data_IF_924767716663
#
_entry.id   IF_924767716663
#
_cell.length_a   1.000
_cell.length_b   1.000
_cell.length_c   1.000
_cell.angle_alpha   90.00
_cell.angle_beta   90.00
_cell.angle_gamma   90.00
#
_symmetry.space_group_name_H-M   'P 1'
#
loop_
_entity.id
_entity.type
_entity.pdbx_description
1 polymer ?
#
# COMPACT_ATOMS: atom_id res chain seq x y z
N UNK A 1 -65.57 -3.85 -8.78
CA UNK A 1 -64.43 -3.86 -9.14
C UNK A 1 -64.45 -5.29 -10.22
N UNK A 2 -63.57 -4.31 -11.14
CA UNK A 2 -63.56 -5.02 -12.74
C UNK A 2 -62.37 -5.93 -12.65
N UNK A 3 -62.00 -6.70 -13.43
CA UNK A 3 -60.49 -7.62 -13.67
C UNK A 3 -59.49 -6.79 -13.35
N UNK A 4 -59.35 -6.01 -14.59
CA UNK A 4 -58.54 -4.80 -14.91
C UNK A 4 -58.53 -4.10 -13.38
N UNK A 5 -59.23 -3.28 -12.67
CA UNK A 5 -58.80 -2.83 -10.94
C UNK A 5 -57.67 -3.91 -10.29
N UNK A 6 -58.02 -4.92 -10.52
CA UNK A 6 -57.33 -5.93 -9.46
C UNK A 6 -55.61 -6.00 -10.31
N UNK A 7 -56.00 -6.30 -11.39
CA UNK A 7 -54.57 -6.20 -12.71
C UNK A 7 -53.89 -5.14 -12.03
N UNK A 8 -54.25 -3.31 -12.20
CA UNK A 8 -53.41 -2.42 -11.92
C UNK A 8 -52.93 -2.19 -10.43
N UNK A 9 -54.07 -2.97 -9.40
CA UNK A 9 -53.49 -2.82 -7.98
C UNK A 9 -52.40 -3.80 -8.10
N UNK A 10 -52.41 -5.28 -8.57
CA UNK A 10 -51.32 -6.14 -8.59
C UNK A 10 -49.61 -5.38 -8.99
N UNK A 11 -49.83 -4.57 -10.47
CA UNK A 11 -48.84 -4.39 -11.00
C UNK A 11 -48.41 -3.15 -10.31
N UNK A 12 -48.77 -2.51 -9.31
CA UNK A 12 -48.57 -1.03 -8.47
C UNK A 12 -47.78 -1.55 -7.48
N UNK A 13 -48.42 -2.57 -6.79
CA UNK A 13 -47.62 -3.42 -5.50
C UNK A 13 -46.55 -3.97 -6.14
N UNK A 14 -46.53 -4.94 -7.44
CA UNK A 14 -45.42 -5.26 -7.56
C UNK A 14 -43.91 -4.46 -8.03
N UNK A 15 -44.43 -3.17 -8.46
CA UNK A 15 -43.61 -1.87 -8.96
C UNK A 15 -42.76 -1.61 -7.31
N UNK A 16 -43.69 -1.56 -6.54
CA UNK A 16 -43.17 -0.88 -5.16
C UNK A 16 -42.68 -1.90 -4.42
N UNK A 17 -42.69 -3.29 -4.66
CA UNK A 17 -42.04 -4.27 -4.02
C UNK A 17 -40.45 -3.60 -4.45
N UNK A 18 -40.30 -4.20 -5.87
CA UNK A 18 -38.86 -3.64 -6.46
C UNK A 18 -38.62 -2.68 -6.10
N UNK A 19 -39.27 -1.20 -6.42
CA UNK A 19 -38.16 -0.05 -5.59
C UNK A 19 -37.85 -0.64 -4.34
N UNK A 20 -38.60 -0.92 -3.06
CA UNK A 20 -38.40 -1.28 -2.13
C UNK A 20 -36.86 -2.57 -1.87
N UNK A 21 -36.99 -3.36 -2.69
CA UNK A 21 -35.96 -3.95 -2.93
C UNK A 21 -34.70 -3.21 -3.40
N UNK A 22 -34.72 -2.79 -4.23
CA UNK A 22 -33.67 -1.70 -4.66
C UNK A 22 -33.19 -0.85 -3.87
N UNK A 23 -33.70 -0.34 -3.06
CA UNK A 23 -33.87 0.67 -1.92
C UNK A 23 -33.06 -0.23 -0.84
N UNK A 24 -33.21 -1.76 -0.52
CA UNK A 24 -32.63 -2.54 0.32
C UNK A 24 -31.37 -2.43 0.05
N UNK A 25 -31.03 -2.96 -1.22
CA UNK A 25 -30.07 -3.44 -1.87
C UNK A 25 -28.87 -2.46 -2.25
N UNK A 26 -28.98 -1.20 -2.04
CA UNK A 26 -28.60 -0.08 -2.15
C UNK A 26 -28.03 0.47 -0.96
N UNK A 27 -28.31 0.32 0.49
CA UNK A 27 -28.15 0.20 1.72
C UNK A 27 -27.49 -0.76 2.00
N UNK A 28 -27.50 -1.82 1.40
CA UNK A 28 -26.78 -3.45 2.02
C UNK A 28 -25.05 -3.02 1.10
N UNK A 29 -25.29 -2.28 0.05
CA UNK A 29 -23.87 -2.44 -0.91
C UNK A 29 -23.24 -1.30 0.29
N UNK A 30 -23.80 0.08 0.58
CA UNK A 30 -23.55 0.88 1.34
C UNK A 30 -22.75 0.18 2.89
N UNK A 31 -23.39 -0.31 3.92
CA UNK A 31 -22.90 -1.14 4.69
C UNK A 31 -21.24 -2.32 4.16
N UNK A 32 -21.60 -3.16 3.37
CA UNK A 32 -20.64 -3.41 2.91
C UNK A 32 -19.31 -3.49 2.33
N UNK A 33 -19.29 -2.18 1.85
CA UNK A 33 -18.05 -0.79 1.68
C UNK A 33 -17.54 -0.70 3.04
N UNK A 34 -18.65 -0.20 3.92
CA UNK A 34 -17.94 0.44 4.95
C UNK A 34 -16.92 -0.92 5.73
N UNK A 35 -17.74 -1.98 5.56
CA UNK A 35 -17.05 -3.24 6.58
C UNK A 35 -15.86 -3.87 5.88
N UNK A 36 -15.86 -3.44 4.79
CA UNK A 36 -14.57 -3.85 3.61
C UNK A 36 -13.62 -2.58 3.79
N UNK A 37 -13.69 -1.51 3.70
CA UNK A 37 -12.73 -0.39 3.95
C UNK A 37 -12.04 -0.85 5.35
N UNK A 38 -13.03 -0.96 6.56
CA UNK A 38 -12.58 -1.29 8.28
C UNK A 38 -11.62 -2.50 8.02
N UNK A 39 -11.92 -3.75 7.36
CA UNK A 39 -11.07 -4.69 7.30
C UNK A 39 -9.93 -4.86 6.59
N UNK A 40 -9.97 -4.15 5.77
CA UNK A 40 -9.02 -3.64 4.66
C UNK A 40 -7.89 -2.77 5.42
N UNK A 41 -8.46 -1.61 6.02
CA UNK A 41 -7.24 -0.97 7.23
C UNK A 41 -6.77 -1.67 8.26
N UNK A 42 -7.59 -2.69 8.88
CA UNK A 42 -7.15 -3.34 9.90
C UNK A 42 -5.80 -4.68 9.23
N UNK A 43 -5.90 -5.19 8.23
CA UNK A 43 -5.42 -5.79 7.69
C UNK A 43 -3.54 -4.86 6.87
N UNK A 44 -3.95 -3.96 6.59
CA UNK A 44 -2.83 -2.88 6.20
C UNK A 44 -2.34 -2.70 7.56
N UNK A 45 -2.82 -2.06 8.08
CA UNK A 45 -2.10 -2.13 10.08
C UNK A 45 -1.54 -2.68 10.30
N UNK A 46 -2.13 -4.23 10.16
CA UNK A 46 -0.95 -5.31 10.84
C UNK A 46 0.23 -5.91 9.78
N UNK A 47 0.26 -5.85 8.43
CA UNK A 47 0.74 -5.53 7.69
C UNK A 47 2.42 -4.88 7.95
N UNK A 48 1.93 -3.90 8.18
CA UNK A 48 2.68 -2.50 8.10
C UNK A 48 3.60 -3.02 9.42
N UNK A 49 2.73 -3.20 10.63
CA UNK A 49 3.51 -3.69 12.19
C UNK A 49 4.36 -4.38 12.01
N UNK A 50 4.14 -5.71 11.42
CA UNK A 50 4.73 -6.94 11.20
C UNK A 50 6.17 -6.55 10.78
N UNK A 51 5.56 -5.90 9.49
CA UNK A 51 6.76 -5.34 8.13
C UNK A 51 7.70 -4.64 9.52
N UNK A 52 7.21 -3.48 10.13
CA UNK A 52 8.51 -3.03 11.50
C UNK A 52 9.08 -3.85 12.06
N UNK A 53 8.28 -5.03 12.81
CA UNK A 53 9.27 -6.17 13.81
C UNK A 53 10.21 -6.74 13.35
N UNK A 54 10.07 -6.63 11.92
CA UNK A 54 11.30 -7.57 10.78
C UNK A 54 12.55 -6.74 11.69
N UNK A 55 12.71 -5.41 11.77
CA UNK A 55 14.45 -4.75 11.87
C UNK A 55 14.01 -4.28 13.38
N UNK A 56 13.15 -4.81 13.98
CA UNK A 56 13.36 -4.20 15.68
C UNK A 56 13.63 -5.52 16.70
N UNK A 57 13.14 -6.77 15.83
CA UNK A 57 13.44 -7.83 16.48
C UNK A 57 14.91 -8.53 16.41
N UNK A 58 15.37 -7.34 14.95
CA UNK A 58 16.60 -8.42 14.77
C UNK A 58 17.64 -7.75 14.28
N UNK A 59 18.78 -7.27 15.06
CA UNK A 59 20.02 -5.86 14.84
C UNK A 59 20.52 -6.51 13.84
N UNK A 60 20.69 -7.57 13.07
CA UNK A 60 21.45 -7.90 11.95
C UNK A 60 20.48 -7.31 10.57
N UNK A 61 19.21 -7.63 10.98
CA UNK A 61 18.70 -7.28 9.81
C UNK A 61 18.53 -5.85 9.65
N UNK A 62 18.61 -5.00 10.67
CA UNK A 62 18.54 -4.10 10.98
C UNK A 62 19.98 -2.81 10.10
N UNK A 63 20.97 -3.68 10.76
CA UNK A 63 22.34 -3.44 9.87
C UNK A 63 22.72 -3.66 8.66
N UNK A 64 21.95 -4.72 8.31
CA UNK A 64 21.71 -5.32 6.65
C UNK A 64 21.11 -4.20 6.07
N UNK A 65 19.91 -3.80 6.44
CA UNK A 65 19.12 -2.69 5.90
C UNK A 65 19.65 -1.26 5.79
N UNK A 66 20.19 -0.84 6.76
CA UNK A 66 21.34 0.09 6.33
C UNK A 66 21.99 0.18 5.66
N UNK A 67 22.84 -0.63 5.17
CA UNK A 67 23.84 -1.07 4.23
C UNK A 67 23.37 -1.25 2.85
N UNK A 68 22.57 -1.94 3.23
CA UNK A 68 21.85 -1.33 1.51
C UNK A 68 21.25 -0.40 0.97
N UNK A 69 20.68 0.44 2.01
CA UNK A 69 19.75 1.75 1.41
C UNK A 69 21.31 2.60 1.24
N UNK A 70 22.53 2.49 1.78
CA UNK A 70 23.20 3.23 0.98
C UNK A 70 23.90 2.42 -0.04
N UNK A 71 24.77 1.26 -0.11
CA UNK A 71 25.37 0.88 -0.76
C UNK A 71 25.06 -0.87 -1.51
N UNK A 72 23.83 -0.99 -2.24
CA UNK A 72 23.33 -2.25 -2.64
C UNK A 72 24.00 -3.31 -3.20
N UNK A 73 24.95 -2.69 -4.57
CA UNK A 73 25.50 -3.43 -5.38
C UNK A 73 26.87 -3.33 -5.11
N UNK A 74 27.78 -3.00 -4.05
CA UNK A 74 28.96 -3.58 -3.38
C UNK A 74 28.81 -4.53 -2.11
N UNK A 75 27.56 -4.29 -1.71
CA UNK A 75 27.47 -4.93 -0.09
C UNK A 75 27.21 -6.35 -0.62
N UNK A 76 27.69 -6.72 0.57
CA UNK A 76 27.73 -8.64 0.91
C UNK A 76 26.49 -9.62 0.35
N UNK A 77 26.49 -10.59 -0.33
CA UNK A 77 25.32 -11.30 -1.13
C UNK A 77 24.41 -11.54 0.74
N UNK A 78 25.12 -11.66 1.64
CA UNK A 78 23.81 -11.70 2.59
C UNK A 78 23.20 -10.25 2.90
N UNK A 79 23.97 -9.18 3.05
CA UNK A 79 23.21 -8.03 3.22
C UNK A 79 22.13 -7.89 1.86
N UNK A 80 22.16 -8.03 0.66
CA UNK A 80 21.47 -7.99 -0.33
C UNK A 80 20.58 -8.95 -0.16
N UNK A 81 20.42 -9.87 0.25
CA UNK A 81 19.33 -10.76 0.27
C UNK A 81 18.63 -10.21 1.75
N UNK A 82 18.91 -9.68 2.34
CA UNK A 82 18.07 -9.49 3.70
C UNK A 82 17.61 -7.77 3.06
N UNK A 83 18.24 -7.04 3.12
CA UNK A 83 18.17 -5.90 2.26
C UNK A 83 16.90 -5.77 1.04
N UNK A 84 16.76 -7.08 0.21
CA UNK A 84 16.11 -7.11 -0.88
C UNK A 84 14.78 -7.42 -0.38
N UNK A 85 14.61 -8.70 0.34
CA UNK A 85 13.67 -9.45 1.26
C UNK A 85 12.70 -8.15 1.70
N UNK A 86 13.39 -7.28 2.65
CA UNK A 86 12.98 -6.09 3.30
C UNK A 86 12.04 -5.16 2.53
N UNK A 87 12.96 -4.96 1.74
CA UNK A 87 12.06 -3.80 0.86
C UNK A 87 11.31 -4.07 -0.60
N UNK A 88 10.93 -5.73 -0.98
CA UNK A 88 10.19 -6.54 -1.44
C UNK A 88 8.70 -6.42 -0.82
N UNK A 89 9.45 -7.04 0.42
CA UNK A 89 7.98 -6.87 1.18
C UNK A 89 7.02 -5.55 1.71
N UNK A 90 7.66 -4.23 1.21
CA UNK A 90 7.42 -3.08 2.10
C UNK A 90 6.54 -2.85 0.35
N UNK A 91 7.15 -3.01 -0.77
CA UNK A 91 6.73 -2.50 -1.85
C UNK A 91 5.31 -3.75 -2.43
N UNK A 92 5.57 -4.92 -2.15
CA UNK A 92 4.19 -6.23 -1.94
C UNK A 92 2.94 -5.44 -1.43
N UNK A 93 3.20 -4.70 0.07
CA UNK A 93 2.20 -3.81 1.14
C UNK A 93 2.05 -2.78 0.17
N UNK A 94 2.61 -1.77 -0.49
CA UNK A 94 2.51 -0.98 -1.55
C UNK A 94 1.79 -1.02 -2.61
N UNK A 95 2.32 -2.30 -3.34
CA UNK A 95 1.35 -2.65 -4.66
C UNK A 95 -0.16 -2.89 -3.77
N UNK A 96 -0.32 -3.77 -2.72
CA UNK A 96 -1.85 -3.82 -2.28
C UNK A 96 -2.74 -2.63 -2.13
N UNK A 97 -1.75 -1.37 -1.89
CA UNK A 97 -2.27 0.03 -1.32
C UNK A 97 -2.53 0.13 -2.69
N UNK A 98 -2.45 0.14 -3.82
CA UNK A 98 -2.42 0.67 -5.14
C UNK A 98 -4.25 0.32 -5.68
N UNK A 99 -4.10 -1.10 -5.40
CA UNK A 99 -5.22 -1.57 -5.80
C UNK A 99 -6.44 -1.23 -4.71
N UNK A 100 -6.32 -1.25 -3.76
CA UNK A 100 -7.33 -0.51 -2.38
C UNK A 100 -7.49 0.81 -2.70
N UNK A 101 -6.46 1.26 -3.06
CA UNK A 101 -6.88 2.71 -3.58
C UNK A 101 -7.99 2.82 -4.47
N UNK A 102 -7.46 2.35 -5.57
CA UNK A 102 -8.42 2.57 -6.82
C UNK A 102 -9.70 1.82 -6.37
N UNK A 103 -10.26 1.01 -5.53
CA UNK A 103 -11.48 0.25 -5.00
C UNK A 103 -12.07 1.28 -3.52
N UNK A 104 -11.41 2.26 -3.12
CA UNK A 104 -11.30 3.07 -2.32
C UNK A 104 -11.87 2.57 -0.98
N UNK A 105 -11.12 1.60 -1.32
CA UNK A 105 -10.40 1.15 0.25
C UNK A 105 -9.84 1.35 1.59
N UNK A 106 -8.92 2.25 1.03
CA UNK A 106 -7.99 2.54 1.90
C UNK A 106 -8.32 4.76 1.82
N UNK A 107 -8.19 5.21 2.83
CA UNK A 107 -8.09 6.71 2.52
C UNK A 107 -6.80 7.47 2.04
N UNK A 108 -6.53 8.85 1.02
CA UNK A 108 -5.79 9.67 0.74
C UNK A 108 -4.84 9.55 1.72
N UNK A 109 -4.68 10.21 2.97
CA UNK A 109 -4.20 9.80 3.66
C UNK A 109 -3.09 9.24 4.15
N UNK A 110 -3.36 7.60 4.27
CA UNK A 110 -2.96 6.67 4.48
C UNK A 110 -2.25 5.96 3.40
N UNK A 111 -2.67 6.14 2.11
CA UNK A 111 -2.41 5.73 0.54
C UNK A 111 -0.80 6.39 0.69
N UNK A 112 -1.15 7.82 0.93
CA UNK A 112 0.32 8.63 0.55
C UNK A 112 1.38 8.27 1.73
N UNK A 113 0.89 7.69 2.77
CA UNK A 113 2.13 7.42 3.83
C UNK A 113 2.60 6.12 3.63
N UNK A 114 2.19 5.54 2.76
CA UNK A 114 2.72 4.02 2.10
C UNK A 114 3.57 4.77 1.02
N UNK A 115 3.00 5.48 0.38
CA UNK A 115 3.64 6.13 -1.08
C UNK A 115 4.62 6.24 -0.91
N UNK A 116 4.85 7.72 -0.09
CA UNK A 116 6.01 7.93 0.35
C UNK A 116 7.40 6.91 0.99
N UNK A 117 6.79 6.05 1.84
CA UNK A 117 7.58 4.93 2.27
C UNK A 117 7.96 4.35 1.47
N UNK A 118 7.53 4.08 0.34
CA UNK A 118 8.19 3.75 -1.06
C UNK A 118 9.23 4.26 -1.93
N UNK A 119 8.52 5.51 -1.84
CA UNK A 119 9.84 6.18 -2.82
C UNK A 119 10.77 6.33 -1.94
N UNK A 120 10.74 6.53 -0.35
CA UNK A 120 11.94 6.82 0.52
C UNK A 120 12.85 6.02 0.73
N UNK A 121 12.35 4.40 0.29
CA UNK A 121 12.70 3.65 -0.04
C UNK A 121 14.05 3.41 -1.42
N UNK A 122 13.45 3.62 -2.47
CA UNK A 122 14.30 3.52 -3.57
C UNK A 122 14.67 4.91 -3.89
N UNK A 123 14.52 5.65 -3.72
CA UNK A 123 15.48 7.22 -3.58
C UNK A 123 17.25 7.20 -2.72
N UNK A 124 17.09 6.57 -1.73
CA UNK A 124 18.04 5.89 -1.31
C UNK A 124 18.80 5.33 -2.46
N UNK A 125 20.43 5.98 -2.03
CA UNK A 125 21.52 5.74 -3.48
C UNK A 125 21.50 3.46 -3.40
N UNK A 126 21.49 3.18 -2.35
CA UNK A 126 21.44 2.22 -2.47
C UNK A 126 19.90 1.26 -3.05
N UNK A 127 19.13 1.88 -2.60
CA UNK A 127 17.36 1.73 -2.84
C UNK A 127 17.35 1.80 -4.50
N UNK A 128 17.82 2.64 -5.23
CA UNK A 128 18.07 3.02 -6.49
C UNK A 128 18.53 1.70 -6.83
N UNK A 129 19.64 1.68 -6.63
CA UNK A 129 20.69 0.51 -7.24
C UNK A 129 19.72 -0.63 -7.46
N UNK A 130 19.03 -1.18 -6.21
CA UNK A 130 18.23 -2.41 -5.98
C UNK A 130 16.79 -2.32 -7.07
N UNK A 131 16.43 -1.00 -6.74
CA UNK A 131 15.09 -0.76 -7.67
C UNK A 131 15.45 -1.19 -9.47
N UNK A 132 16.47 -0.78 -9.66
CA UNK A 132 16.97 -0.78 -11.12
C UNK A 132 16.83 -2.01 -11.66
N UNK A 133 17.34 -3.08 -10.57
CA UNK A 133 17.32 -4.67 -10.83
C UNK A 133 15.52 -5.42 -10.88
N UNK A 134 15.07 -4.79 -9.43
CA UNK A 134 13.94 -5.77 -8.90
C UNK A 134 12.46 -5.24 -9.85
N UNK A 135 12.23 -3.64 -10.35
CA UNK A 135 11.47 -2.97 -11.03
C UNK A 135 11.30 -4.08 -12.08
N UNK A 136 11.85 -4.51 -12.66
CA UNK A 136 11.12 -6.01 -13.86
C UNK A 136 10.84 -7.00 -13.76
N UNK A 137 10.38 -7.23 -12.42
CA UNK A 137 9.47 -8.17 -12.06
C UNK A 137 8.38 -8.14 -11.00
N UNK A 138 8.31 -6.45 -10.76
CA UNK A 138 7.00 -5.99 -10.25
C UNK A 138 5.69 -5.67 -10.66
N UNK A 139 4.68 -5.65 -10.17
CA UNK A 139 3.54 -5.60 -11.17
C UNK A 139 3.70 -3.89 -11.31
N UNK A 140 2.92 -3.88 -13.05
CA UNK A 140 2.97 -2.85 -13.76
C UNK A 140 2.49 -1.45 -13.34
N UNK A 141 1.35 -1.93 -12.30
CA UNK A 141 0.35 -0.73 -11.82
C UNK A 141 1.21 -0.16 -10.89
N UNK A 142 1.93 -0.98 -9.96
CA UNK A 142 2.77 -0.69 -8.94
C UNK A 142 3.75 0.91 -9.39
N UNK A 143 4.62 0.15 -10.64
CA UNK A 143 5.91 0.62 -11.90
C UNK A 143 5.81 2.07 -11.99
N UNK A 144 4.48 1.93 -12.57
CA UNK A 144 3.78 2.97 -13.13
C UNK A 144 3.51 4.37 -12.17
N UNK A 145 2.94 3.81 -11.26
CA UNK A 145 2.47 4.57 -9.91
C UNK A 145 3.78 5.59 -9.05
N UNK A 146 4.23 4.58 -9.24
CA UNK A 146 5.97 5.22 -8.47
C UNK A 146 6.59 6.12 -9.10
N UNK A 147 6.82 5.57 -10.86
CA UNK A 147 7.49 6.95 -12.00
C UNK A 147 6.81 7.63 -11.62
N UNK A 148 5.66 7.37 -12.04
CA UNK A 148 4.32 9.15 -11.89
C UNK A 148 4.99 9.88 -10.84
N UNK A 149 4.62 9.45 -9.41
CA UNK A 149 4.98 10.17 -8.49
C UNK A 149 6.12 10.27 -8.41
N UNK A 150 7.16 10.16 -8.52
CA UNK A 150 8.78 10.52 -8.67
C UNK A 150 8.48 11.70 -9.77
N UNK A 151 8.41 11.61 -10.61
CA UNK A 151 8.13 12.82 -11.77
C UNK A 151 7.47 13.99 -11.29
N UNK A 152 6.19 13.95 -10.45
CA UNK A 152 5.33 14.56 -9.47
C UNK A 152 5.92 15.35 -8.80
N UNK A 153 6.94 14.99 -8.10
CA UNK A 153 7.42 15.44 -7.02
C UNK A 153 9.13 15.57 -7.21
N UNK A 154 9.54 15.95 -8.74
CA UNK A 154 10.45 16.25 -9.06
C UNK A 154 11.84 16.14 -8.54
N UNK A 155 12.25 14.87 -8.11
CA UNK A 155 12.48 14.28 -7.58
C UNK A 155 13.16 14.36 -5.38
N UNK A 156 12.46 15.32 -5.27
CA UNK A 156 12.39 16.06 -3.61
C UNK A 156 11.57 15.13 -2.63
N UNK A 157 11.97 13.74 -2.60
CA UNK A 157 11.43 12.63 -1.85
C UNK A 157 12.77 12.12 -0.77
N UNK A 158 12.09 13.05 0.49
CA UNK A 158 12.88 12.56 1.45
C UNK A 158 13.43 11.04 1.21
N UNK A 159 14.40 10.77 1.54
CA UNK A 159 15.00 9.21 2.08
C UNK A 159 14.00 8.97 3.49
N UNK A 160 13.94 7.35 3.18
CA UNK A 160 13.39 6.70 4.68
C UNK A 160 14.19 6.92 5.74
N UNK A 161 15.39 7.21 5.65
CA UNK A 161 16.21 7.80 6.96
C UNK A 161 15.50 9.26 7.59
N UNK A 162 15.29 10.04 6.50
CA UNK A 162 14.89 11.40 7.61
C UNK A 162 13.37 11.53 8.34
N UNK A 163 12.44 10.40 8.22
CA UNK A 163 11.01 10.10 8.96
C UNK A 163 11.51 8.97 9.58
N UNK A 164 12.64 7.97 9.57
CA UNK A 164 13.03 6.75 10.21
C UNK A 164 13.94 6.81 10.74
N UNK A 165 14.67 7.11 11.40
CA UNK A 165 15.96 8.07 12.05
C UNK A 165 17.14 6.55 12.73
N UNK A 166 15.92 5.37 12.75
CA UNK A 166 16.50 3.88 13.12
C UNK A 166 17.02 3.49 11.74
N UNK A 167 16.81 4.08 10.74
CA UNK A 167 18.09 3.54 9.06
C UNK A 167 18.85 4.40 8.54
N UNK A 168 19.32 5.76 9.46
CA UNK A 168 20.16 6.48 9.21
C UNK A 168 21.98 5.57 9.20
N UNK A 169 22.13 6.14 8.04
CA UNK A 169 23.73 5.50 7.96
C UNK A 169 24.54 5.97 9.39
N UNK A 170 25.28 4.91 9.91
CA UNK A 170 26.22 5.03 11.10
C UNK A 170 27.09 6.07 11.15
N UNK A 171 26.76 7.54 10.93
CA UNK A 171 27.72 8.22 10.66
C UNK A 171 29.35 7.86 12.47
N UNK A 172 30.31 7.76 11.23
CA UNK A 172 31.42 7.79 12.43
C UNK A 172 31.35 8.26 13.86
N UNK A 173 30.73 7.86 14.76
CA UNK A 173 30.86 8.19 16.03
C UNK A 173 31.68 8.60 16.57
N UNK A 174 32.80 9.83 16.14
CA UNK A 174 33.66 10.68 16.40
C UNK A 174 33.56 10.18 18.29
N UNK A 175 33.70 9.81 18.91
CA UNK A 175 34.09 9.87 20.20
C UNK A 175 35.12 8.84 20.10
#
# INVERSE_FOLDING_TARGET
>A
MTLESIYYIGQTVAVLAILASLVALYFQQRQGQVIARASSQRELLKSASEFLLLTFDNPKVLKDVRHGLMEFDSAPHETKSNFGNWAWVFLVIMEQCVYMKRDELITASSYNGFELGALGIITTPGGAQWWAHTRKVMGVDLVARLDQRLTELGGVTPPIYEFMPQFAPVENSKL
#
